data_IF_877613221347
#
_entry.id   IF_877613221347
#
_cell.length_a   1.000
_cell.length_b   1.000
_cell.length_c   1.000
_cell.angle_alpha   90.00
_cell.angle_beta   90.00
_cell.angle_gamma   90.00
#
_symmetry.space_group_name_H-M   'P 1'
#
loop_
_entity.id
_entity.type
_entity.pdbx_description
1 polymer ?
#
# COMPACT_ATOMS: atom_id res chain seq x y z
N UNK A 1 9.84 -39.54 8.57
CA UNK A 1 9.26 -39.60 7.50
C UNK A 1 9.24 -37.51 7.08
N UNK A 2 10.26 -37.40 6.02
CA UNK A 2 10.32 -35.88 5.62
C UNK A 2 9.53 -35.80 4.30
N UNK A 3 8.50 -35.23 4.36
CA UNK A 3 7.39 -35.26 3.43
C UNK A 3 7.63 -33.79 3.20
N UNK A 4 7.62 -33.37 1.39
CA UNK A 4 7.42 -32.88 0.13
C UNK A 4 7.72 -31.05 0.78
N UNK A 5 9.22 -30.59 0.85
CA UNK A 5 9.42 -29.48 0.94
C UNK A 5 10.58 -28.85 0.26
N UNK A 6 10.87 -29.23 -1.48
CA UNK A 6 11.80 -29.03 -2.05
C UNK A 6 11.98 -27.74 -2.64
N UNK A 7 11.05 -26.67 -2.18
CA UNK A 7 10.95 -25.59 -2.98
C UNK A 7 11.01 -24.45 -1.55
N UNK A 8 10.85 -24.75 -0.74
CA UNK A 8 10.57 -23.49 0.76
C UNK A 8 12.10 -22.87 0.81
N UNK A 9 12.65 -21.76 0.85
CA UNK A 9 13.55 -20.88 1.29
C UNK A 9 13.68 -20.95 2.39
N UNK A 10 14.90 -20.66 3.15
CA UNK A 10 15.48 -20.27 4.25
C UNK A 10 14.31 -20.11 5.14
N UNK A 11 13.99 -18.88 4.44
CA UNK A 11 12.91 -17.57 5.06
C UNK A 11 11.70 -18.10 5.75
N UNK A 12 11.38 -18.92 4.75
CA UNK A 12 10.12 -19.50 4.85
C UNK A 12 9.80 -20.59 6.18
N UNK A 13 11.10 -21.58 6.01
CA UNK A 13 11.43 -22.47 7.24
C UNK A 13 10.91 -21.43 8.68
N UNK A 14 11.76 -20.71 8.76
CA UNK A 14 11.90 -19.52 9.74
C UNK A 14 10.66 -18.96 10.22
N UNK A 15 9.58 -18.60 9.14
CA UNK A 15 8.51 -18.06 9.28
C UNK A 15 7.51 -19.50 9.94
N UNK A 16 7.77 -20.86 9.58
CA UNK A 16 6.89 -21.44 9.89
C UNK A 16 7.41 -21.74 11.37
N UNK A 17 8.75 -22.10 11.82
CA UNK A 17 9.14 -22.10 13.24
C UNK A 17 8.19 -20.79 14.32
N UNK A 18 8.65 -20.01 13.57
CA UNK A 18 7.49 -18.88 14.23
C UNK A 18 6.19 -19.00 14.26
N UNK A 19 5.79 -19.38 13.65
CA UNK A 19 4.37 -19.79 13.50
C UNK A 19 3.67 -20.97 14.43
N UNK A 20 4.19 -21.58 14.37
CA UNK A 20 4.15 -22.94 15.13
C UNK A 20 4.71 -22.83 17.05
N UNK A 21 4.91 -21.37 16.96
CA UNK A 21 4.99 -21.22 18.55
C UNK A 21 6.39 -21.02 18.90
N UNK A 22 7.61 -21.09 18.03
CA UNK A 22 8.59 -21.08 18.42
C UNK A 22 8.83 -19.65 19.07
N UNK A 23 9.42 -19.58 19.89
CA UNK A 23 10.18 -17.83 20.16
C UNK A 23 11.30 -17.37 18.92
N UNK A 24 11.50 -16.01 18.95
CA UNK A 24 12.25 -15.94 18.27
C UNK A 24 14.19 -16.04 18.62
N UNK A 25 13.96 -16.00 19.83
CA UNK A 25 15.03 -16.73 20.53
C UNK A 25 15.33 -17.45 21.15
N UNK A 26 15.04 -18.57 20.50
CA UNK A 26 14.97 -19.94 20.38
C UNK A 26 15.19 -20.31 18.85
N UNK A 27 14.84 -19.99 17.43
CA UNK A 27 15.24 -19.78 16.19
C UNK A 27 16.60 -19.20 16.38
N UNK A 28 16.80 -18.31 16.76
CA UNK A 28 17.77 -17.44 16.27
C UNK A 28 19.22 -18.13 17.24
N UNK A 29 19.37 -19.10 18.25
CA UNK A 29 20.01 -19.73 18.48
C UNK A 29 20.12 -21.04 18.01
N UNK A 30 19.08 -21.65 17.35
CA UNK A 30 19.39 -22.93 16.85
C UNK A 30 20.24 -22.83 15.25
N UNK A 31 19.72 -21.39 14.77
CA UNK A 31 20.19 -20.73 13.60
C UNK A 31 21.86 -20.46 13.39
N UNK A 32 22.45 -20.31 14.80
CA UNK A 32 23.17 -18.82 15.14
C UNK A 32 22.95 -17.43 14.76
N UNK A 33 22.25 -17.35 14.51
CA UNK A 33 21.92 -15.69 14.10
C UNK A 33 21.30 -14.76 15.12
N UNK A 34 21.45 -13.56 14.70
CA UNK A 34 21.16 -12.22 16.02
C UNK A 34 19.21 -12.59 16.06
N UNK A 35 18.96 -11.97 17.11
CA UNK A 35 17.47 -11.96 17.14
C UNK A 35 17.01 -11.06 16.09
N UNK A 36 17.56 -10.04 16.11
CA UNK A 36 17.53 -9.21 15.28
C UNK A 36 16.82 -9.46 13.73
N UNK A 37 18.59 -10.25 13.58
CA UNK A 37 18.46 -11.03 11.90
C UNK A 37 17.03 -12.11 11.70
N UNK A 38 16.49 -12.37 13.00
CA UNK A 38 15.33 -13.89 12.59
C UNK A 38 14.19 -13.05 12.39
N UNK A 39 14.01 -11.83 13.71
CA UNK A 39 12.87 -10.79 13.00
C UNK A 39 12.66 -10.25 11.53
N UNK A 40 14.01 -9.83 11.22
CA UNK A 40 13.54 -9.33 9.48
C UNK A 40 13.10 -10.30 8.71
N UNK A 41 13.97 -11.46 9.03
CA UNK A 41 13.81 -12.64 7.92
C UNK A 41 11.94 -12.73 8.04
N UNK A 42 11.44 -13.05 9.82
CA UNK A 42 9.81 -13.25 9.58
C UNK A 42 9.38 -12.07 8.94
N UNK A 43 9.73 -11.26 9.30
CA UNK A 43 9.13 -9.99 8.43
C UNK A 43 8.63 -10.12 7.41
N UNK A 44 10.20 -10.08 6.73
CA UNK A 44 9.97 -10.28 4.87
C UNK A 44 9.36 -11.35 4.53
N UNK A 45 8.65 -12.58 4.98
CA UNK A 45 7.61 -13.21 4.76
C UNK A 45 6.55 -12.75 4.96
N UNK A 46 6.40 -12.23 6.13
CA UNK A 46 4.88 -11.18 6.47
C UNK A 46 4.42 -10.69 5.67
N UNK A 47 5.39 -9.94 5.27
CA UNK A 47 4.83 -8.55 4.04
C UNK A 47 4.59 -9.30 2.55
N UNK A 48 5.58 -10.02 2.17
CA UNK A 48 4.73 -10.57 1.18
C UNK A 48 3.56 -11.35 0.86
N UNK A 49 3.15 -11.85 2.59
CA UNK A 49 2.05 -12.68 2.40
C UNK A 49 0.54 -11.51 2.72
N UNK A 50 1.08 -10.67 3.73
CA UNK A 50 -0.12 -9.36 3.92
C UNK A 50 -0.34 -8.51 3.13
N UNK A 51 0.98 -7.84 2.36
CA UNK A 51 0.93 -6.98 1.23
C UNK A 51 0.07 -7.10 0.21
N UNK A 52 -0.32 -8.06 -0.56
CA UNK A 52 -0.97 -8.14 -1.74
C UNK A 52 -2.30 -7.83 -1.15
N UNK A 53 -2.93 -8.67 0.34
CA UNK A 53 -3.93 -8.57 0.38
C UNK A 53 -4.80 -7.01 0.66
N UNK A 54 -3.79 -5.94 1.72
CA UNK A 54 -3.72 -4.83 1.85
C UNK A 54 -3.67 -4.40 0.90
N UNK A 55 -2.96 -4.60 -0.15
CA UNK A 55 -3.14 -3.48 -1.91
C UNK A 55 -4.56 -3.64 -2.70
N UNK A 56 -4.69 -4.96 -2.32
CA UNK A 56 -6.54 -5.08 -2.89
C UNK A 56 -7.48 -4.42 -2.07
N UNK A 57 -7.44 -4.49 -0.69
CA UNK A 57 -8.18 -3.66 -0.22
C UNK A 57 -8.05 -1.98 -0.11
N UNK A 58 -6.50 -1.44 -0.22
CA UNK A 58 -6.42 -0.21 -0.75
C UNK A 58 -7.01 0.29 -2.27
N UNK A 59 -6.89 -0.62 -2.99
CA UNK A 59 -7.28 -0.67 -4.38
C UNK A 59 -8.70 -0.53 -4.51
N UNK A 60 -9.97 -1.17 -3.69
CA UNK A 60 -11.09 -1.17 -3.52
C UNK A 60 -11.40 0.42 -3.20
N UNK A 61 -10.82 0.58 -2.06
CA UNK A 61 -10.80 1.76 -0.68
C UNK A 61 -10.64 3.04 -1.48
N UNK A 62 -9.64 3.18 -2.58
CA UNK A 62 -9.10 3.96 -3.48
C UNK A 62 -10.54 4.21 -4.69
N UNK A 63 -10.97 3.30 -5.04
CA UNK A 63 -12.32 3.71 -6.39
C UNK A 63 -13.70 3.62 -5.51
N UNK A 64 -13.77 3.33 -4.36
CA UNK A 64 -14.92 4.30 -3.45
C UNK A 64 -14.77 5.63 -2.38
N UNK A 65 -13.32 5.92 -2.80
CA UNK A 65 -13.08 7.20 -2.26
C UNK A 65 -12.73 7.34 -0.92
N UNK A 66 -12.89 6.22 0.02
CA UNK A 66 -12.92 5.76 1.88
C UNK A 66 -11.06 5.28 1.68
N UNK A 67 -10.34 5.26 0.97
CA UNK A 67 -8.73 5.32 1.51
C UNK A 67 -8.34 5.62 2.84
N UNK A 68 -9.14 6.91 3.12
CA UNK A 68 -8.78 7.58 4.27
C UNK A 68 -8.95 6.80 5.83
N UNK A 69 -10.91 6.46 5.51
CA UNK A 69 -10.95 5.84 6.66
C UNK A 69 -10.66 4.09 6.52
N UNK A 70 -10.43 3.60 5.66
CA UNK A 70 -9.00 2.21 5.79
C UNK A 70 -8.22 2.52 6.49
N UNK A 71 -7.18 3.09 6.34
CA UNK A 71 -5.96 3.68 6.78
C UNK A 71 -5.48 4.17 8.13
N UNK A 72 -6.96 4.73 8.65
CA UNK A 72 -7.53 4.86 10.34
C UNK A 72 -7.54 3.90 10.79
N UNK A 73 -8.46 2.70 10.60
CA UNK A 73 -8.47 1.74 11.19
C UNK A 73 -7.90 0.46 11.11
N UNK A 74 -6.82 0.77 10.56
CA UNK A 74 -5.70 -0.28 10.21
C UNK A 74 -4.78 -0.46 11.77
N UNK A 75 -4.80 -1.35 11.57
CA UNK A 75 -3.82 -2.19 12.90
C UNK A 75 -2.22 -1.39 12.37
N UNK A 76 -1.35 -1.29 14.08
CA UNK A 76 -0.05 -0.74 13.29
C UNK A 76 0.93 -1.34 12.51
N UNK A 77 0.49 -2.82 12.33
CA UNK A 77 1.66 -4.07 11.91
C UNK A 77 1.08 -3.75 10.28
N UNK A 78 -0.04 -3.72 9.73
CA UNK A 78 -0.36 -3.52 8.39
C UNK A 78 0.14 -1.67 7.93
N UNK A 79 -0.10 -0.81 9.12
CA UNK A 79 0.58 0.55 8.48
C UNK A 79 2.18 0.13 8.26
N UNK A 80 3.08 -0.33 9.17
CA UNK A 80 3.91 -0.49 9.19
C UNK A 80 4.55 -1.25 7.78
N UNK A 81 3.63 -2.15 7.37
CA UNK A 81 3.89 -2.89 5.95
C UNK A 81 3.26 -1.90 4.87
N UNK A 82 2.68 -1.01 4.96
CA UNK A 82 2.27 -0.04 3.68
C UNK A 82 3.67 0.83 3.79
N UNK A 83 4.07 1.70 4.98
CA UNK A 83 5.46 2.50 5.27
C UNK A 83 6.38 2.01 4.53
N UNK A 84 6.57 0.48 4.52
CA UNK A 84 7.98 0.26 4.13
C UNK A 84 8.20 -0.24 2.93
N UNK A 85 6.72 -0.37 2.26
CA UNK A 85 6.61 -0.78 0.56
C UNK A 85 6.54 0.32 -0.20
N UNK A 86 6.23 1.26 0.32
CA UNK A 86 6.43 2.66 -0.17
C UNK A 86 7.45 4.08 0.51
N UNK A 87 8.22 3.11 0.98
CA UNK A 87 10.02 3.98 1.87
C UNK A 87 8.94 5.29 2.76
N UNK A 88 8.22 5.13 3.32
CA UNK A 88 7.19 6.60 3.95
C UNK A 88 8.45 6.74 4.97
N UNK A 89 7.77 7.80 5.74
CA UNK A 89 8.57 8.17 6.95
C UNK A 89 7.65 8.28 8.13
N UNK A 90 7.88 8.21 9.28
CA UNK A 90 7.05 8.18 10.63
C UNK A 90 7.62 7.50 11.47
N UNK A 91 7.40 7.65 13.04
CA UNK A 91 7.85 6.86 14.13
C UNK A 91 6.71 6.26 15.12
N UNK A 92 5.44 7.19 15.07
CA UNK A 92 4.41 6.84 16.18
C UNK A 92 2.99 6.20 14.70
N UNK A 93 2.58 5.89 15.22
CA UNK A 93 1.12 5.64 14.77
C UNK A 93 0.34 6.84 14.01
N UNK A 94 0.63 7.90 14.57
CA UNK A 94 -0.43 8.79 13.54
C UNK A 94 0.50 9.44 12.68
N UNK A 95 1.73 9.90 13.10
CA UNK A 95 2.80 10.67 11.75
C UNK A 95 2.70 9.59 10.66
N UNK A 96 3.01 7.83 10.80
CA UNK A 96 2.90 6.68 9.87
C UNK A 96 1.60 7.04 9.17
N UNK A 97 0.49 7.24 9.66
CA UNK A 97 -1.21 7.38 9.15
C UNK A 97 -1.08 8.60 7.79
N UNK A 98 -0.31 9.44 9.02
CA UNK A 98 -0.61 10.96 7.73
C UNK A 98 0.63 10.95 6.93
N UNK A 99 1.83 10.26 6.52
CA UNK A 99 2.31 10.42 5.38
C UNK A 99 1.89 9.07 4.39
N UNK A 100 1.09 7.87 4.78
CA UNK A 100 0.32 6.99 3.76
C UNK A 100 -0.81 8.19 3.27
N UNK A 101 -1.54 8.99 4.17
CA UNK A 101 -2.55 9.68 3.36
C UNK A 101 -1.76 11.10 2.58
N UNK A 102 -0.78 11.58 2.62
CA UNK A 102 -0.41 12.57 2.09
C UNK A 102 0.19 11.95 1.14
N UNK A 103 0.99 11.14 0.68
CA UNK A 103 1.66 10.17 -0.38
C UNK A 103 0.50 9.93 -1.55
N UNK A 104 -0.74 9.00 -0.83
CA UNK A 104 -1.63 9.01 -1.59
C UNK A 104 -2.98 9.48 -1.94
N UNK A 105 -2.77 11.02 -1.56
CA UNK A 105 -3.44 11.97 -1.74
C UNK A 105 -3.83 12.38 -3.08
N UNK A 106 -2.82 12.55 -3.98
CA UNK A 106 -3.03 12.94 -5.39
C UNK A 106 -3.32 11.40 -6.47
N UNK A 107 -3.14 10.37 -5.96
CA UNK A 107 -3.67 8.96 -6.28
C UNK A 107 -5.19 8.81 -6.10
N UNK A 108 -5.74 9.58 -5.26
CA UNK A 108 -7.01 8.89 -4.74
C UNK A 108 -8.21 9.93 -5.27
N UNK A 109 -7.76 10.97 -5.84
CA UNK A 109 -8.32 12.46 -6.35
C UNK A 109 -8.51 11.53 -8.10
N UNK A 110 -7.42 10.60 -8.68
CA UNK A 110 -7.66 9.90 -10.17
C UNK A 110 -7.60 8.48 -9.38
N UNK A 111 -8.36 7.92 -8.34
CA UNK A 111 -8.39 6.87 -7.92
C UNK A 111 -8.01 5.78 -8.31
N UNK A 112 -6.78 5.91 -8.93
CA UNK A 112 -5.44 5.52 -8.93
C UNK A 112 -4.46 4.36 -7.87
N UNK A 113 -4.02 3.12 -8.12
CA UNK A 113 -2.96 3.11 -7.50
C UNK A 113 -1.30 3.39 -7.94
N UNK A 114 -0.84 3.97 -7.04
CA UNK A 114 0.53 4.08 -7.28
C UNK A 114 1.54 3.04 -7.98
N UNK A 115 1.28 1.57 -7.73
CA UNK A 115 2.41 0.69 -8.32
C UNK A 115 2.45 0.42 -9.83
N UNK A 116 3.24 0.52 -10.31
CA UNK A 116 2.99 0.18 -11.57
C UNK A 116 2.28 0.76 -12.63
N UNK A 117 2.50 2.30 -12.32
CA UNK A 117 1.66 3.62 -13.51
C UNK A 117 2.51 3.63 -14.49
N UNK A 118 1.60 3.90 -15.63
CA UNK A 118 2.39 4.12 -16.70
C UNK A 118 1.43 5.69 -17.47
N UNK A 119 1.95 6.16 -18.12
CA UNK A 119 1.64 7.33 -18.60
C UNK A 119 -0.23 7.32 -19.22
N UNK A 120 -0.25 5.83 -19.47
CA UNK A 120 -0.93 5.51 -20.08
C UNK A 120 -2.27 5.18 -18.87
N UNK A 121 -1.66 4.36 -18.00
CA UNK A 121 -3.29 4.44 -16.93
C UNK A 121 -3.83 5.63 -16.56
N UNK A 122 -2.18 6.88 -16.12
CA UNK A 122 -3.05 8.18 -15.72
C UNK A 122 -3.57 8.79 -16.66
N UNK A 123 -3.32 8.65 -17.80
CA UNK A 123 -4.37 9.35 -18.88
C UNK A 123 -5.77 8.60 -19.33
N UNK A 124 -5.92 7.31 -18.87
CA UNK A 124 -7.07 6.35 -18.70
C UNK A 124 -8.17 7.30 -17.95
N UNK A 125 -6.98 7.19 -16.50
CA UNK A 125 -8.27 7.65 -15.24
C UNK A 125 -8.38 8.48 -15.44
N UNK A 126 -7.61 10.15 -15.42
CA UNK A 126 -7.79 11.02 -16.04
C UNK A 126 -9.43 11.85 -16.62
N UNK A 127 -9.15 10.94 -18.48
CA UNK A 127 -10.64 11.23 -18.89
C UNK A 127 -11.22 10.20 -17.95
N UNK A 128 -11.51 9.28 -17.38
CA UNK A 128 -12.79 8.96 -16.44
C UNK A 128 -13.24 10.01 -15.38
N UNK A 129 -12.03 10.35 -14.50
CA UNK A 129 -12.38 10.98 -13.19
C UNK A 129 -13.04 12.69 -14.45
N UNK A 130 -12.25 13.09 -14.83
CA UNK A 130 -12.84 14.16 -15.97
C UNK A 130 -14.38 14.15 -16.02
N UNK A 131 -15.01 13.08 -16.74
CA UNK A 131 -16.12 12.88 -17.16
C UNK A 131 -17.05 12.62 -16.21
N UNK A 132 -16.67 12.77 -14.44
CA UNK A 132 -17.45 12.72 -13.21
C UNK A 132 -17.51 13.66 -12.63
N UNK A 133 -16.20 14.56 -13.18
CA UNK A 133 -16.59 16.15 -12.25
C UNK A 133 -16.72 16.92 -13.32
N UNK A 134 -17.15 16.74 -14.63
CA UNK A 134 -17.15 17.92 -15.09
C UNK A 134 -18.53 18.76 -15.20
N UNK A 135 -18.13 19.59 -15.47
CA UNK A 135 -19.32 20.77 -14.64
C UNK A 135 -20.44 20.48 -15.80
N UNK A 136 -20.37 20.74 -17.70
CA UNK A 136 -21.50 20.17 -17.98
C UNK A 136 -22.09 19.35 -18.21
N UNK A 137 -21.33 18.20 -17.72
CA UNK A 137 -21.89 16.81 -17.85
C UNK A 137 -22.54 16.80 -16.83
N UNK A 138 -22.54 16.78 -15.53
CA UNK A 138 -22.90 16.47 -14.58
C UNK A 138 -23.34 17.69 -13.79
N UNK A 139 -24.76 18.10 -14.08
CA UNK A 139 -25.88 18.99 -13.85
C UNK A 139 -25.71 19.32 -12.18
N UNK A 140 -25.38 18.11 -11.54
CA UNK A 140 -25.19 17.51 -9.88
C UNK A 140 -24.14 18.32 -9.26
N UNK A 141 -23.02 18.73 -10.19
CA UNK A 141 -21.84 18.94 -9.80
C UNK A 141 -21.50 20.30 -9.36
N UNK A 142 -21.06 21.27 -8.77
CA UNK A 142 -21.24 22.74 -8.52
C UNK A 142 -20.44 23.49 -10.00
N UNK A 143 -21.14 24.48 -10.41
CA UNK A 143 -20.34 25.40 -11.56
C UNK A 143 -19.45 25.73 -11.94
N UNK A 144 -18.97 26.22 -10.91
CA UNK A 144 -17.75 26.33 -10.53
C UNK A 144 -16.11 25.16 -10.99
N UNK A 145 -16.52 23.67 -11.02
CA UNK A 145 -15.48 23.58 -11.96
C UNK A 145 -14.45 22.80 -10.87
N UNK A 146 -14.13 23.06 -9.42
CA UNK A 146 -13.42 22.89 -8.16
C UNK A 146 -13.17 22.01 -8.64
N UNK A 147 -13.68 20.43 -8.61
CA UNK A 147 -13.43 19.11 -8.85
C UNK A 147 -12.53 19.13 -9.83
N UNK A 148 -12.92 19.28 -11.24
CA UNK A 148 -12.26 19.21 -12.16
C UNK A 148 -10.91 20.02 -12.35
N UNK A 149 -11.17 20.88 -11.99
CA UNK A 149 -9.51 22.02 -12.04
C UNK A 149 -8.61 21.05 -11.16
N UNK A 150 -9.02 20.65 -9.58
CA UNK A 150 -8.17 19.77 -8.76
C UNK A 150 -7.58 18.35 -9.66
N UNK A 151 -8.27 17.49 -10.45
CA UNK A 151 -8.50 16.16 -11.03
C UNK A 151 -7.78 16.70 -12.70
N UNK A 152 -7.56 17.76 -13.18
CA UNK A 152 -6.49 18.27 -14.26
C UNK A 152 -5.16 18.47 -13.64
N UNK A 153 -5.00 19.41 -12.21
CA UNK A 153 -3.73 19.60 -11.84
C UNK A 153 -2.98 18.43 -11.10
N UNK A 154 -3.38 17.44 -10.41
CA UNK A 154 -3.10 15.99 -10.29
C UNK A 154 -2.83 15.19 -11.48
N UNK A 155 -3.35 15.44 -12.70
CA UNK A 155 -3.04 14.86 -13.64
C UNK A 155 -2.10 15.57 -14.06
N UNK A 156 -1.72 16.42 -14.25
CA UNK A 156 -0.63 17.36 -14.87
C UNK A 156 0.57 16.84 -13.95
N UNK A 157 0.24 16.84 -12.82
CA UNK A 157 1.75 16.17 -11.66
C UNK A 157 2.45 15.13 -11.99
N UNK A 158 1.03 14.62 -12.05
CA UNK A 158 1.59 12.85 -12.09
C UNK A 158 2.12 12.36 -13.46
N UNK A 159 1.27 13.01 -14.47
CA UNK A 159 2.57 13.05 -15.35
C UNK A 159 3.76 13.31 -16.02
N UNK A 160 4.08 14.47 -15.22
CA UNK A 160 5.21 14.98 -14.72
C UNK A 160 6.33 14.52 -14.46
N UNK A 161 5.99 13.17 -13.15
CA UNK A 161 6.41 12.17 -12.88
C UNK A 161 6.96 11.23 -12.91
N UNK A 162 5.89 10.79 -14.29
CA UNK A 162 6.33 9.72 -14.57
C UNK A 162 5.56 9.64 -15.92
N UNK A 163 6.51 10.46 -16.50
CA UNK A 163 7.01 10.92 -18.23
C UNK A 163 7.81 9.67 -18.44
#
# INVERSE_FOLDING_TARGET
MFGSDSHKTFKQYLFECYKSGDSVKSIAKTIGKSISTVYKYIQVEMDKIRYPILKAEMKIALNQGNLKYLIEILNYKDICIIKRNFKLSGTNKESKIQAILDYFKDFSILKIFPEELTKLKIKIAFRKRAKETHPDLNKKVGKCGKDFQEVHRVYTNLVKIYA
#
